data_IF_217472296470
#
_entry.id   IF_217472296470
#
_cell.length_a   1.000
_cell.length_b   1.000
_cell.length_c   1.000
_cell.angle_alpha   90.00
_cell.angle_beta   90.00
_cell.angle_gamma   90.00
#
_symmetry.space_group_name_H-M   'P 1'
#
loop_
_entity.id
_entity.type
_entity.pdbx_description
1 polymer ?
#
# COMPACT_ATOMS: atom_id res chain seq x y z
N UNK A 1 24.39 24.92 23.05
CA UNK A 1 25.74 23.98 22.72
C UNK A 1 25.38 22.42 22.63
N UNK A 2 24.62 22.14 23.77
CA UNK A 2 24.42 20.42 23.85
C UNK A 2 23.09 20.01 23.46
N UNK A 3 22.16 21.38 23.10
CA UNK A 3 20.64 21.30 22.58
C UNK A 3 21.43 21.12 21.30
N UNK A 4 21.85 21.86 20.36
CA UNK A 4 22.49 21.60 18.84
C UNK A 4 22.84 20.46 18.24
N UNK A 5 23.63 19.63 19.52
CA UNK A 5 24.37 17.88 18.81
C UNK A 5 23.08 17.39 19.26
N UNK A 6 22.03 17.85 20.07
CA UNK A 6 21.01 16.50 20.10
C UNK A 6 20.39 16.37 19.14
N UNK A 7 20.29 17.42 17.90
CA UNK A 7 19.64 17.46 16.69
C UNK A 7 20.47 16.99 15.44
N UNK A 8 21.32 16.13 16.00
CA UNK A 8 22.20 15.42 14.59
C UNK A 8 21.73 14.16 15.19
N UNK A 9 21.32 14.06 13.64
CA UNK A 9 20.24 12.59 13.67
C UNK A 9 21.62 11.12 13.21
N UNK A 10 22.71 11.68 12.23
CA UNK A 10 23.49 10.32 12.48
C UNK A 10 24.49 10.43 13.57
N UNK A 11 24.28 8.81 14.45
CA UNK A 11 25.02 8.94 15.43
C UNK A 11 26.59 8.61 15.52
N UNK A 12 27.28 8.56 14.59
CA UNK A 12 28.55 8.91 14.45
C UNK A 12 28.65 10.10 14.24
N UNK A 13 28.16 11.17 13.23
CA UNK A 13 28.84 12.25 13.59
C UNK A 13 28.28 13.16 14.57
N UNK A 14 26.99 12.62 14.95
CA UNK A 14 26.57 13.56 16.84
C UNK A 14 27.70 12.83 17.57
N UNK A 15 28.21 11.91 17.21
CA UNK A 15 29.42 11.27 18.73
C UNK A 15 30.73 12.10 18.28
N UNK A 16 31.19 12.52 16.99
CA UNK A 16 32.47 12.75 16.59
C UNK A 16 32.42 14.64 16.85
N UNK A 17 31.16 15.21 16.67
CA UNK A 17 30.87 16.41 16.70
C UNK A 17 30.92 17.01 18.05
N UNK A 18 30.24 15.65 18.71
CA UNK A 18 30.31 16.05 20.19
C UNK A 18 31.84 15.94 21.27
N UNK A 19 32.30 15.02 20.44
CA UNK A 19 34.11 14.54 21.27
C UNK A 19 34.82 16.08 20.96
N UNK A 20 34.87 16.68 19.48
CA UNK A 20 35.47 17.54 19.01
C UNK A 20 35.09 18.72 19.97
N UNK A 21 33.21 19.07 20.41
CA UNK A 21 32.98 20.53 20.74
C UNK A 21 33.62 20.12 22.32
N UNK A 22 33.30 18.99 23.14
CA UNK A 22 34.33 18.59 24.30
C UNK A 22 35.49 18.90 24.64
N UNK A 23 36.54 18.73 23.19
CA UNK A 23 37.70 18.75 23.67
C UNK A 23 38.14 19.73 23.16
N UNK A 24 37.56 20.89 22.57
CA UNK A 24 37.66 22.55 22.22
C UNK A 24 37.45 23.12 23.49
N UNK A 25 36.45 22.74 24.58
CA UNK A 25 35.56 23.48 25.25
C UNK A 25 37.19 23.13 26.38
N UNK A 26 38.04 21.89 26.79
CA UNK A 26 38.41 21.82 27.61
C UNK A 26 39.83 22.15 27.31
N UNK A 27 40.13 22.22 26.07
CA UNK A 27 41.61 22.87 25.77
C UNK A 27 41.43 24.51 25.53
N UNK A 28 40.38 25.24 25.50
CA UNK A 28 40.08 26.85 25.71
C UNK A 28 39.83 26.99 27.49
N UNK A 29 39.96 26.14 28.13
CA UNK A 29 39.40 26.13 29.69
C UNK A 29 40.92 26.17 30.19
N UNK A 30 41.39 25.22 29.64
CA UNK A 30 43.20 25.11 29.61
C UNK A 30 43.62 26.47 29.34
N UNK A 31 43.66 26.93 28.03
CA UNK A 31 44.42 27.88 27.87
C UNK A 31 43.91 29.09 28.90
N UNK A 32 42.78 29.44 28.77
CA UNK A 32 42.57 30.34 29.97
C UNK A 32 43.04 30.53 31.58
N UNK A 33 42.86 29.25 32.05
CA UNK A 33 43.52 29.03 33.50
C UNK A 33 45.37 29.32 33.52
N UNK A 34 45.66 29.04 32.15
CA UNK A 34 47.14 29.10 32.30
C UNK A 34 47.06 30.92 31.56
N UNK A 35 46.68 31.50 31.15
CA UNK A 35 46.75 32.52 30.91
C UNK A 35 46.44 33.68 32.22
N UNK A 36 45.38 33.56 33.12
CA UNK A 36 44.79 34.48 34.32
C UNK A 36 45.63 33.93 35.18
N UNK A 37 46.34 32.83 35.49
CA UNK A 37 47.49 32.82 36.78
C UNK A 37 48.89 32.65 35.84
N UNK A 38 49.32 33.91 35.91
CA UNK A 38 50.36 34.52 35.09
C UNK A 38 51.56 33.06 36.06
N UNK A 39 52.59 33.08 34.51
CA UNK A 39 53.56 32.63 34.82
C UNK A 39 54.95 33.13 33.93
N UNK A 40 56.13 33.60 34.78
CA UNK A 40 57.05 34.30 33.70
C UNK A 40 57.74 32.67 34.26
N UNK A 41 57.89 31.82 33.93
CA UNK A 41 58.63 30.55 33.65
C UNK A 41 58.03 29.44 32.95
N UNK A 42 59.27 29.22 32.21
CA UNK A 42 59.15 28.24 30.67
C UNK A 42 58.78 27.03 31.29
N UNK A 43 58.65 26.69 32.55
CA UNK A 43 57.92 25.32 32.88
C UNK A 43 56.41 25.16 32.67
N UNK A 44 55.53 26.22 32.55
CA UNK A 44 53.93 25.96 32.84
C UNK A 44 53.52 25.63 30.98
N UNK A 45 54.63 25.91 30.23
CA UNK A 45 54.10 25.54 28.99
C UNK A 45 54.42 24.06 28.64
N UNK A 46 55.55 23.40 29.39
CA UNK A 46 55.69 22.03 29.23
C UNK A 46 54.45 21.45 30.04
N UNK A 47 53.82 21.57 31.32
CA UNK A 47 52.99 21.24 31.90
C UNK A 47 51.98 21.26 31.02
N UNK A 48 51.55 22.35 30.04
CA UNK A 48 50.29 22.01 29.58
C UNK A 48 50.29 21.53 28.09
N UNK A 49 51.38 21.23 27.52
CA UNK A 49 51.65 20.21 26.22
C UNK A 49 51.71 18.94 26.64
N UNK A 50 52.05 18.19 27.84
CA UNK A 50 52.00 17.11 28.78
C UNK A 50 50.50 16.56 28.90
N UNK A 51 49.43 17.65 29.17
CA UNK A 51 48.61 17.32 29.67
C UNK A 51 47.48 17.21 28.55
N UNK A 52 47.79 17.79 27.41
CA UNK A 52 46.79 17.95 26.01
C UNK A 52 47.72 16.54 25.71
N UNK A 53 48.25 16.08 25.26
CA UNK A 53 49.24 14.65 24.85
C UNK A 53 48.71 13.12 25.57
N UNK A 54 48.14 13.43 27.12
CA UNK A 54 47.66 12.26 28.11
C UNK A 54 46.37 12.23 27.19
N UNK A 55 45.62 13.53 27.38
CA UNK A 55 44.25 13.63 26.59
C UNK A 55 43.99 13.03 25.37
N UNK A 56 44.17 13.26 24.43
CA UNK A 56 44.42 12.12 23.46
C UNK A 56 45.04 10.89 23.01
N UNK A 57 45.78 10.20 23.85
CA UNK A 57 46.22 9.17 24.16
C UNK A 57 45.03 8.37 25.15
N UNK A 58 44.15 8.91 25.84
CA UNK A 58 43.18 7.93 26.79
C UNK A 58 42.00 8.05 25.84
N UNK A 59 41.83 8.99 24.93
CA UNK A 59 40.76 8.95 24.01
C UNK A 59 40.48 8.03 22.89
N UNK A 60 41.79 7.83 22.30
CA UNK A 60 42.46 6.84 21.59
C UNK A 60 41.85 5.15 22.22
N UNK A 61 42.34 5.57 22.82
CA UNK A 61 42.11 3.58 23.85
C UNK A 61 41.04 3.52 24.10
N UNK A 62 39.97 4.71 24.45
CA UNK A 62 39.11 4.33 24.29
C UNK A 62 38.13 3.93 23.20
N UNK A 63 38.68 4.79 21.86
CA UNK A 63 38.09 4.23 21.01
C UNK A 63 38.13 2.67 20.20
N UNK A 64 39.76 2.57 20.60
CA UNK A 64 40.12 1.26 20.02
C UNK A 64 39.43 0.14 21.08
N UNK A 65 39.18 -0.01 22.14
CA UNK A 65 38.50 -1.04 23.02
C UNK A 65 37.42 -1.09 22.70
N UNK A 66 36.48 0.13 22.65
CA UNK A 66 35.36 -0.06 22.12
C UNK A 66 35.07 -0.25 20.77
N UNK A 67 36.00 -0.46 19.38
CA UNK A 67 35.60 -0.70 18.38
C UNK A 67 36.03 -1.84 18.66
N UNK A 68 37.09 -2.80 19.58
CA UNK A 68 36.91 -4.17 19.54
C UNK A 68 35.82 -5.03 19.99
N UNK A 69 35.01 -3.68 21.12
CA UNK A 69 33.33 -4.75 21.68
C UNK A 69 32.60 -4.36 20.47
N UNK A 70 32.68 -3.84 19.62
CA UNK A 70 31.43 -3.48 17.75
C UNK A 70 32.08 -4.48 17.25
N UNK A 71 32.98 -5.29 17.27
CA UNK A 71 33.73 -5.98 16.08
C UNK A 71 33.64 -7.34 16.45
N UNK A 72 32.79 -7.72 17.03
CA UNK A 72 31.99 -8.93 17.69
C UNK A 72 30.32 -8.77 16.81
N UNK A 73 29.93 -9.09 15.85
CA UNK A 73 28.37 -9.50 15.29
C UNK A 73 27.99 -8.36 15.00
N UNK A 74 27.78 -7.03 13.94
CA UNK A 74 27.31 -6.71 12.90
C UNK A 74 27.76 -6.94 11.44
N UNK A 75 27.23 -8.15 10.80
CA UNK A 75 27.48 -8.39 9.35
C UNK A 75 26.27 -7.81 9.04
N UNK A 76 26.59 -6.65 8.00
CA UNK A 76 25.64 -5.90 7.32
C UNK A 76 25.90 -6.45 6.07
N UNK A 77 24.86 -7.72 6.00
CA UNK A 77 24.74 -9.07 4.94
C UNK A 77 23.82 -7.97 4.14
N UNK A 78 23.80 -7.97 2.47
CA UNK A 78 22.13 -7.19 2.09
C UNK A 78 20.98 -7.66 2.65
N UNK A 79 20.56 -6.72 2.58
CA UNK A 79 18.88 -6.83 3.09
C UNK A 79 18.74 -8.71 2.65
N UNK A 80 18.09 -9.22 3.87
CA UNK A 80 17.57 -10.40 3.27
C UNK A 80 16.80 -10.38 2.66
N UNK A 81 16.38 -10.48 1.20
CA UNK A 81 15.72 -11.04 0.38
C UNK A 81 15.58 -12.22 1.10
N UNK A 82 14.09 -12.11 1.61
CA UNK A 82 13.58 -13.71 2.23
C UNK A 82 13.58 -14.06 0.97
N UNK A 83 14.49 -15.48 1.15
CA UNK A 83 14.30 -16.43 -0.04
C UNK A 83 12.32 -16.15 -0.40
N UNK A 84 12.10 -16.19 -1.77
CA UNK A 84 10.94 -16.33 -2.17
C UNK A 84 10.04 -17.21 -1.90
N UNK A 85 9.94 -17.75 -0.62
CA UNK A 85 8.97 -18.70 -0.10
C UNK A 85 8.46 -17.07 1.00
N UNK A 86 6.93 -17.21 0.50
CA UNK A 86 6.28 -16.46 1.63
C UNK A 86 6.56 -16.87 2.69
N UNK A 87 6.87 -16.01 4.59
CA UNK A 87 6.81 -16.90 5.56
C UNK A 87 5.59 -17.36 5.99
N UNK A 88 4.06 -17.04 5.53
CA UNK A 88 3.54 -18.64 5.52
C UNK A 88 2.39 -18.17 4.74
N UNK A 89 1.90 -19.46 4.50
CA UNK A 89 1.51 -19.59 2.98
C UNK A 89 -0.21 -19.68 3.13
N UNK A 90 -1.24 -19.92 4.10
CA UNK A 90 -2.42 -20.17 4.12
C UNK A 90 -3.05 -18.66 5.01
N UNK A 91 -3.66 -19.01 6.08
CA UNK A 91 -3.82 -18.01 7.13
C UNK A 91 -2.95 -17.99 8.62
N UNK A 92 -2.54 -16.81 8.98
CA UNK A 92 -1.94 -15.96 10.33
C UNK A 92 -2.76 -15.42 10.43
N UNK A 93 -2.32 -15.37 12.28
CA UNK A 93 -3.61 -14.75 13.47
C UNK A 93 -3.08 -13.23 13.26
N UNK A 94 -3.43 -11.93 13.21
CA UNK A 94 -2.83 -10.88 13.40
C UNK A 94 -3.79 -10.12 14.36
N UNK A 95 -3.07 -9.60 15.67
CA UNK A 95 -3.83 -8.73 16.19
C UNK A 95 -3.85 -6.89 16.09
N UNK A 96 -5.14 -6.59 16.07
CA UNK A 96 -5.22 -5.00 15.51
C UNK A 96 -4.36 -4.31 16.79
N UNK A 97 -3.27 -3.70 16.44
CA UNK A 97 -3.17 -3.29 17.57
C UNK A 97 -3.16 -1.41 17.62
N UNK A 98 -3.54 -1.17 16.52
CA UNK A 98 -4.15 0.26 16.49
C UNK A 98 -5.75 0.39 15.69
N UNK A 99 -6.51 1.27 15.96
CA UNK A 99 -7.34 1.65 15.21
C UNK A 99 -7.59 3.67 15.11
N UNK A 100 -7.79 3.95 13.63
CA UNK A 100 -7.43 5.28 13.35
C UNK A 100 -8.82 5.73 12.85
N UNK A 101 -9.58 6.77 13.04
CA UNK A 101 -10.51 7.30 12.21
C UNK A 101 -9.80 8.25 11.41
N UNK A 102 -9.61 7.76 10.06
CA UNK A 102 -9.02 8.47 8.85
C UNK A 102 -10.04 9.72 8.32
N UNK A 103 -11.60 9.53 8.45
CA UNK A 103 -12.23 10.02 7.53
C UNK A 103 -13.81 9.66 7.97
N UNK A 104 -14.63 10.19 7.47
CA UNK A 104 -16.31 9.69 8.17
C UNK A 104 -16.29 8.57 7.80
N UNK A 105 -15.58 8.29 6.86
CA UNK A 105 -16.43 6.57 5.92
C UNK A 105 -15.01 5.97 5.97
N UNK A 106 -13.47 6.10 6.52
CA UNK A 106 -12.34 5.32 6.40
C UNK A 106 -12.17 5.75 8.16
N UNK A 107 -11.76 3.96 7.85
CA UNK A 107 -11.15 3.63 9.07
C UNK A 107 -9.33 2.52 9.24
N UNK A 108 -8.66 3.09 9.19
CA UNK A 108 -7.56 2.18 9.03
C UNK A 108 -7.12 1.63 10.79
N UNK A 109 -6.99 -0.22 10.44
CA UNK A 109 -6.14 -0.79 10.99
C UNK A 109 -5.12 -1.42 11.38
N UNK A 110 -4.25 -1.31 12.16
CA UNK A 110 -2.69 -1.65 12.30
C UNK A 110 -3.29 -3.11 12.99
N UNK A 111 -2.45 -3.40 12.15
CA UNK A 111 -1.85 -5.47 12.39
C UNK A 111 -0.52 -6.11 12.73
N UNK A 112 -0.37 -6.43 13.79
CA UNK A 112 0.58 -6.95 13.85
C UNK A 112 0.11 -8.24 14.29
N UNK A 113 1.75 -9.42 13.74
CA UNK A 113 1.24 -10.69 14.04
C UNK A 113 1.37 -11.42 15.59
N UNK A 114 -0.03 -12.16 15.94
CA UNK A 114 -0.31 -12.58 16.61
C UNK A 114 1.00 -13.53 17.97
N UNK A 115 1.56 -13.84 17.17
CA UNK A 115 2.41 -14.79 17.63
C UNK A 115 3.90 -13.88 18.04
N UNK A 116 4.19 -12.50 17.86
CA UNK A 116 5.14 -12.08 17.67
C UNK A 116 6.53 -12.21 16.50
N UNK A 117 6.25 -12.78 15.84
CA UNK A 117 6.88 -13.36 14.77
C UNK A 117 7.34 -11.80 13.84
N UNK A 118 8.34 -11.96 12.81
CA UNK A 118 8.64 -10.85 11.48
C UNK A 118 7.60 -11.21 11.20
N UNK A 119 7.22 -10.07 9.96
CA UNK A 119 6.63 -10.24 9.00
C UNK A 119 7.41 -9.45 8.07
N UNK A 120 6.96 -9.74 6.08
CA UNK A 120 7.75 -9.40 5.18
C UNK A 120 7.11 -8.48 4.67
N UNK A 121 8.25 -8.04 4.26
CA UNK A 121 7.75 -6.13 3.77
C UNK A 121 7.14 -6.83 2.24
N UNK A 122 6.39 -6.34 2.42
CA UNK A 122 5.26 -5.89 0.55
C UNK A 122 5.76 -5.07 -0.73
N UNK A 123 5.42 -5.16 -1.76
CA UNK A 123 5.86 -4.44 -2.82
C UNK A 123 4.30 -3.12 -2.55
N UNK A 124 4.51 -1.57 -2.64
CA UNK A 124 4.09 -0.74 -2.85
C UNK A 124 2.89 -0.82 -3.60
N UNK A 125 1.25 -1.41 -3.42
CA UNK A 125 0.33 -1.27 -3.96
C UNK A 125 -0.40 -2.84 -3.53
N UNK A 126 0.04 -3.67 -3.37
CA UNK A 126 -0.28 -4.66 -2.71
C UNK A 126 -1.17 -4.84 -1.98
N UNK A 127 -2.16 -6.14 -1.70
CA UNK A 127 -3.21 -5.91 -0.63
C UNK A 127 -3.03 -7.31 0.53
N UNK A 128 -3.99 -6.94 1.21
CA UNK A 128 -3.71 -8.36 2.21
C UNK A 128 -5.50 -8.49 2.04
N UNK A 129 -5.34 -10.32 2.37
CA UNK A 129 -6.64 -11.18 1.85
C UNK A 129 -7.13 -11.44 2.99
N UNK A 130 -8.27 -10.86 3.74
CA UNK A 130 -8.44 -11.17 5.06
C UNK A 130 -9.68 -12.48 5.38
N UNK A 131 -9.48 -12.92 6.36
CA UNK A 131 -11.02 -13.92 6.66
C UNK A 131 -12.14 -13.45 7.88
N UNK A 132 -13.02 -12.67 8.04
CA UNK A 132 -13.49 -12.63 8.88
C UNK A 132 -14.86 -13.52 9.84
N UNK A 133 -14.68 -14.38 10.57
CA UNK A 133 -15.42 -14.93 10.99
C UNK A 133 -17.05 -13.76 11.64
N UNK A 134 -18.01 -13.73 10.89
CA UNK A 134 -18.83 -12.55 11.28
C UNK A 134 -19.96 -13.47 12.21
N UNK A 135 -20.76 -12.90 13.20
CA UNK A 135 -21.53 -13.52 13.62
C UNK A 135 -23.14 -13.33 12.94
N UNK A 136 -23.95 -14.73 12.73
CA UNK A 136 -24.83 -14.86 11.63
C UNK A 136 -24.54 -14.91 10.07
N UNK A 137 -23.57 -15.12 9.70
CA UNK A 137 -23.04 -15.63 8.56
C UNK A 137 -22.50 -16.90 8.51
N UNK A 138 -23.10 -17.90 7.58
CA UNK A 138 -23.05 -19.41 7.42
C UNK A 138 -21.91 -19.62 7.13
N UNK A 139 -20.69 -18.60 6.58
CA UNK A 139 -19.62 -19.00 6.06
C UNK A 139 -18.52 -17.76 6.60
N UNK A 140 -17.06 -17.68 7.17
CA UNK A 140 -16.54 -16.82 6.94
C UNK A 140 -16.39 -15.90 5.96
N UNK A 141 -16.13 -14.84 6.10
CA UNK A 141 -16.16 -13.55 5.14
C UNK A 141 -14.63 -13.13 4.90
N UNK A 142 -14.55 -13.39 3.09
CA UNK A 142 -13.49 -13.37 3.27
C UNK A 142 -12.98 -11.64 2.31
N UNK A 143 -12.11 -10.48 2.42
CA UNK A 143 -11.85 -9.44 2.12
C UNK A 143 -10.66 -9.32 1.33
N UNK A 144 -9.95 -8.23 0.21
CA UNK A 144 -8.80 -7.98 0.21
C UNK A 144 -9.24 -6.43 0.59
N UNK A 145 -8.12 -6.05 1.12
CA UNK A 145 -7.67 -4.73 1.21
C UNK A 145 -6.48 -4.16 0.75
N UNK A 146 -6.29 -2.97 0.11
CA UNK A 146 -4.65 -2.86 -0.22
C UNK A 146 -4.18 -2.19 1.16
N UNK A 147 -2.46 -2.83 1.12
CA UNK A 147 -1.92 -2.46 2.31
C UNK A 147 -1.48 -0.43 1.86
N UNK A 148 -2.24 0.09 3.27
CA UNK A 148 -2.01 1.48 2.99
C UNK A 148 -0.52 2.16 3.71
N UNK A 149 0.76 1.67 4.10
CA UNK A 149 1.50 1.64 4.31
C UNK A 149 2.47 2.09 3.83
N UNK A 150 3.66 2.46 4.23
CA UNK A 150 5.34 1.66 3.44
C UNK A 150 6.33 2.38 4.40
N UNK A 151 7.26 1.50 5.20
CA UNK A 151 8.09 1.92 6.05
C UNK A 151 9.25 1.01 6.19
N UNK A 152 10.57 1.53 6.77
CA UNK A 152 11.39 0.73 6.36
C UNK A 152 11.64 -0.87 6.83
N UNK A 153 11.19 -0.75 8.10
CA UNK A 153 10.99 -2.12 9.14
C UNK A 153 9.63 -2.06 9.13
N UNK A 154 9.37 -3.25 8.14
CA UNK A 154 7.61 -3.60 8.29
C UNK A 154 7.45 -4.00 9.73
N UNK A 155 6.74 -3.04 10.61
CA UNK A 155 6.25 -3.82 12.20
C UNK A 155 5.49 -3.85 12.40
N UNK A 156 4.07 -3.67 11.00
CA UNK A 156 2.43 -3.63 10.74
C UNK A 156 2.29 -3.79 9.65
N UNK A 157 0.89 -4.44 9.09
CA UNK A 157 0.42 -4.04 8.38
C UNK A 157 -1.15 -2.82 8.80
N UNK A 158 -0.81 -1.59 7.24
CA UNK A 158 -2.41 -0.83 7.75
C UNK A 158 -3.33 -1.89 6.32
N UNK A 159 -4.28 -1.80 6.73
CA UNK A 159 -5.46 -2.03 6.21
C UNK A 159 -6.38 -0.63 6.51
N UNK A 160 -6.78 -0.19 5.35
CA UNK A 160 -7.91 1.06 5.49
C UNK A 160 -9.04 1.12 4.89
N UNK A 161 -10.03 0.98 5.66
CA UNK A 161 -11.45 0.04 4.89
C UNK A 161 -12.44 1.17 5.25
N UNK A 162 -12.93 1.48 4.05
CA UNK A 162 -14.32 2.58 3.84
C UNK A 162 -15.33 1.30 4.31
N UNK A 163 -16.46 2.05 5.18
CA UNK A 163 -17.62 1.47 5.73
C UNK A 163 -18.48 1.81 4.41
N UNK A 164 -18.77 1.17 4.21
CA UNK A 164 -20.35 0.83 3.15
C UNK A 164 -21.79 0.70 3.98
N UNK A 165 -22.55 1.64 4.21
CA UNK A 165 -24.10 1.47 4.64
C UNK A 165 -24.81 1.25 3.41
N UNK A 166 -26.16 0.93 3.71
CA UNK A 166 -26.94 0.95 2.94
C UNK A 166 -27.37 2.06 2.35
N UNK A 167 -27.42 2.12 1.12
CA UNK A 167 -28.04 3.64 0.62
C UNK A 167 -29.30 4.14 1.03
N UNK A 168 -29.17 5.02 1.10
CA UNK A 168 -30.18 5.84 1.55
C UNK A 168 -31.37 5.92 0.61
N UNK A 169 -32.36 5.69 0.90
CA UNK A 169 -33.42 5.35 -0.41
C UNK A 169 -33.62 4.03 -1.69
N UNK A 170 -32.70 3.54 -1.35
CA UNK A 170 -32.48 2.20 -2.28
C UNK A 170 -32.63 0.70 -1.25
N UNK A 171 -33.05 -0.53 -1.66
CA UNK A 171 -33.54 -1.49 -1.13
C UNK A 171 -32.68 -2.11 -1.84
N UNK A 172 -30.97 -1.90 -0.96
CA UNK A 172 -30.00 -2.48 -1.29
C UNK A 172 -28.93 -2.99 0.23
N UNK A 173 -28.63 -3.88 0.52
CA UNK A 173 -28.44 -4.51 1.75
C UNK A 173 -26.79 -3.77 2.30
N UNK A 174 -26.10 -2.98 3.11
CA UNK A 174 -24.90 -3.08 3.37
C UNK A 174 -24.04 -4.00 3.10
N UNK A 175 -22.63 -3.16 3.62
CA UNK A 175 -21.40 -4.41 3.30
C UNK A 175 -20.96 -4.93 4.43
N UNK A 176 -21.55 -6.22 4.34
CA UNK A 176 -21.41 -7.27 5.51
C UNK A 176 -20.07 -6.94 5.99
N UNK A 177 -18.90 -6.97 5.43
CA UNK A 177 -17.77 -6.97 5.99
C UNK A 177 -16.99 -5.78 6.59
N UNK A 178 -17.36 -4.58 5.80
CA UNK A 178 -16.87 -3.14 6.19
C UNK A 178 -17.71 -2.66 7.14
N UNK A 179 -19.12 -2.71 7.48
CA UNK A 179 -19.69 -2.27 8.72
C UNK A 179 -19.01 -3.05 10.05
N UNK A 180 -19.16 -4.92 9.72
CA UNK A 180 -18.57 -5.62 10.95
C UNK A 180 -16.67 -4.87 11.49
N UNK A 181 -15.95 -4.39 10.26
CA UNK A 181 -14.49 -4.16 10.39
C UNK A 181 -14.98 -2.81 11.63
N UNK A 182 -15.70 -2.26 11.26
CA UNK A 182 -15.90 -0.25 11.68
C UNK A 182 -16.73 -0.83 13.07
N UNK A 183 -17.73 -1.34 13.48
CA UNK A 183 -18.87 -1.72 14.12
C UNK A 183 -18.29 -2.38 15.66
N UNK A 184 -17.70 -3.86 15.05
CA UNK A 184 -17.35 -4.80 16.12
C UNK A 184 -15.63 -5.23 16.17
N UNK A 185 -14.84 -5.06 15.11
CA UNK A 185 -13.52 -5.27 15.22
C UNK A 185 -12.80 -4.07 16.25
N UNK A 186 -12.44 -4.38 17.46
CA UNK A 186 -11.52 -2.98 18.12
C UNK A 186 -10.37 -3.49 18.17
N UNK A 187 -9.26 -2.71 18.49
CA UNK A 187 -7.93 -2.98 19.12
C UNK A 187 -7.76 -3.93 20.42
N UNK A 188 -7.28 -5.20 19.83
CA UNK A 188 -7.29 -6.47 20.72
C UNK A 188 -7.86 -7.84 20.10
N UNK A 189 -8.47 -7.51 19.11
CA UNK A 189 -9.41 -8.39 18.24
C UNK A 189 -8.36 -9.04 17.50
N UNK A 190 -8.56 -10.44 16.68
CA UNK A 190 -7.70 -11.15 16.29
C UNK A 190 -8.44 -11.17 14.37
N UNK A 191 -7.44 -11.23 13.29
CA UNK A 191 -7.72 -11.10 12.22
C UNK A 191 -7.22 -12.11 11.34
N UNK A 192 -7.11 -13.05 10.35
CA UNK A 192 -6.98 -14.21 10.08
C UNK A 192 -6.15 -13.35 8.60
N UNK A 193 -5.20 -13.00 8.31
CA UNK A 193 -4.75 -12.91 6.90
C UNK A 193 -3.67 -13.80 5.99
N UNK A 194 -3.71 -13.78 4.60
CA UNK A 194 -2.77 -14.50 4.11
C UNK A 194 -1.74 -13.82 3.97
N UNK A 195 -0.81 -14.53 2.98
CA UNK A 195 0.19 -13.24 2.41
C UNK A 195 0.31 -12.13 1.77
N UNK A 196 0.89 -10.82 1.92
CA UNK A 196 0.73 -9.85 0.77
C UNK A 196 1.13 -10.17 -0.80
N UNK A 197 -0.25 -9.67 -1.54
CA UNK A 197 -0.54 -10.34 -2.54
C UNK A 197 -1.24 -8.63 -3.53
N UNK A 198 -1.06 -9.63 -4.82
CA UNK A 198 -1.75 -8.19 -5.82
C UNK A 198 -0.18 -7.68 -6.97
N UNK A 199 -0.94 -7.61 -7.98
CA UNK A 199 0.15 -7.24 -9.18
C UNK A 199 0.00 -5.67 -9.53
N UNK A 200 -0.99 -4.68 -8.66
CA UNK A 200 -1.35 -3.47 -9.00
C UNK A 200 -0.20 -2.88 -8.16
N UNK A 201 1.56 -3.19 -8.55
CA UNK A 201 2.73 -2.65 -7.86
C UNK A 201 3.01 -1.59 -8.98
N UNK A 202 4.18 -0.46 -7.90
CA UNK A 202 4.79 0.45 -8.16
C UNK A 202 6.42 -0.05 -8.27
N UNK A 203 6.86 -0.18 -9.27
CA UNK A 203 8.33 -0.44 -9.81
C UNK A 203 9.57 1.19 -9.15
N UNK A 204 9.37 0.84 -8.00
CA UNK A 204 9.96 2.37 -7.38
C UNK A 204 11.08 2.93 -8.17
N UNK A 205 12.16 1.54 -8.63
CA UNK A 205 13.15 2.29 -8.66
C UNK A 205 13.15 2.62 -10.70
N UNK A 206 11.94 2.56 -11.39
CA UNK A 206 12.38 3.44 -13.02
C UNK A 206 12.74 5.04 -12.36
N UNK A 207 13.32 5.38 -13.87
CA UNK A 207 13.75 6.56 -13.93
C UNK A 207 11.87 7.63 -14.16
N UNK A 208 11.45 6.72 -15.03
CA UNK A 208 10.02 7.49 -15.65
C UNK A 208 9.37 7.87 -14.59
N UNK A 209 8.82 9.42 -14.68
CA UNK A 209 7.91 9.95 -13.80
C UNK A 209 6.61 9.40 -13.54
N UNK A 210 5.86 9.37 -12.30
CA UNK A 210 4.65 8.50 -11.73
C UNK A 210 3.07 9.62 -11.37
N UNK A 211 2.41 9.27 -12.09
CA UNK A 211 0.97 10.28 -11.54
C UNK A 211 0.56 8.93 -10.86
N UNK A 212 0.07 9.35 -9.66
CA UNK A 212 -1.00 8.71 -8.67
C UNK A 212 -2.29 9.33 -8.55
N UNK A 213 -3.43 8.55 -9.18
CA UNK A 213 -4.68 9.32 -9.16
C UNK A 213 -6.02 8.05 -8.77
N UNK A 214 -6.51 9.03 -7.73
CA UNK A 214 -7.51 7.86 -6.33
C UNK A 214 -8.57 9.29 -6.77
N UNK A 215 -9.35 8.25 -6.26
CA UNK A 215 -10.92 8.94 -5.48
C UNK A 215 -11.13 8.19 -4.35
N UNK A 216 -11.68 8.56 -3.41
CA UNK A 216 -11.83 7.80 -2.12
C UNK A 216 -11.34 7.47 -1.36
N UNK A 217 -11.60 6.00 -0.97
CA UNK A 217 -10.57 5.09 -0.33
C UNK A 217 -10.02 4.11 -1.86
N UNK A 218 -9.74 4.78 -2.89
CA UNK A 218 -8.65 4.47 -4.08
C UNK A 218 -7.35 4.81 -3.33
N UNK A 219 -7.47 5.97 -2.73
CA UNK A 219 -6.04 6.50 -2.19
C UNK A 219 -5.25 5.67 -1.11
N UNK A 220 -5.86 4.59 -1.02
CA UNK A 220 -4.91 3.44 -0.16
C UNK A 220 -3.83 3.23 -0.71
N UNK A 221 -4.05 1.82 -2.04
CA UNK A 221 -2.48 1.93 -2.63
C UNK A 221 -1.38 3.04 -2.96
N UNK A 222 -2.38 4.17 -3.30
CA UNK A 222 -1.54 5.30 -4.02
C UNK A 222 -0.81 6.09 -2.12
N UNK A 223 -1.46 6.16 -1.47
CA UNK A 223 -0.38 6.62 0.03
C UNK A 223 0.57 5.28 -0.06
N UNK A 224 0.59 4.49 -0.22
CA UNK A 224 1.55 3.04 -0.05
C UNK A 224 2.90 3.73 -0.91
N UNK A 225 2.38 3.73 -2.36
CA UNK A 225 2.95 4.22 -3.45
C UNK A 225 3.95 5.19 -2.97
N UNK A 226 3.36 6.14 -2.61
CA UNK A 226 3.85 7.71 -2.58
C UNK A 226 4.74 7.33 -1.03
N UNK A 227 4.77 6.90 0.36
CA UNK A 227 5.67 6.78 1.06
C UNK A 227 6.75 5.92 0.39
N UNK A 228 6.44 5.22 -0.44
CA UNK A 228 8.15 3.88 -0.87
C UNK A 228 8.67 4.58 -2.03
N UNK A 229 7.89 5.34 -2.75
CA UNK A 229 8.94 6.45 -3.77
C UNK A 229 9.63 7.46 -2.92
N UNK A 230 8.77 8.43 -2.23
CA UNK A 230 9.41 9.40 -1.27
C UNK A 230 10.53 8.91 -0.54
N UNK A 231 11.01 7.76 -0.24
CA UNK A 231 12.08 7.04 1.10
C UNK A 231 13.06 6.08 -0.32
N UNK A 232 12.56 5.69 -1.13
CA UNK A 232 13.20 4.37 -1.98
C UNK A 232 13.72 5.10 -2.78
N UNK A 233 13.38 6.21 -3.70
CA UNK A 233 13.53 6.85 -5.10
C UNK A 233 13.00 8.46 -4.81
N UNK A 234 13.60 9.29 -3.98
CA UNK A 234 13.48 10.82 -3.63
C UNK A 234 13.44 11.45 -4.53
N UNK A 235 14.21 11.41 -5.64
CA UNK A 235 14.58 12.13 -6.95
C UNK A 235 13.31 12.09 -8.09
N UNK A 236 12.47 10.88 -7.84
CA UNK A 236 11.84 10.59 -8.91
C UNK A 236 10.57 11.14 -8.65
N UNK A 237 10.24 11.91 -9.92
CA UNK A 237 9.08 12.96 -10.09
C UNK A 237 7.59 12.12 -9.92
N UNK A 238 6.95 12.49 -9.03
CA UNK A 238 5.52 11.84 -8.74
C UNK A 238 4.65 13.06 -8.72
N UNK A 239 3.45 12.97 -8.96
CA UNK A 239 2.21 13.58 -8.76
C UNK A 239 0.92 12.59 -8.12
N UNK A 240 0.58 13.47 -7.43
CA UNK A 240 -0.56 12.80 -6.38
C UNK A 240 -1.57 13.27 -6.75
N UNK A 241 -3.08 12.91 -7.19
CA UNK A 241 -3.95 13.64 -7.65
C UNK A 241 -5.15 12.81 -6.99
N UNK A 242 -5.61 13.49 -5.85
CA UNK A 242 -6.64 12.95 -5.03
C UNK A 242 -8.14 13.37 -4.74
N UNK A 243 -9.08 12.91 -5.81
CA UNK A 243 -10.34 13.36 -5.94
C UNK A 243 -11.55 12.94 -4.41
N UNK A 244 -12.13 13.53 -3.53
CA UNK A 244 -12.95 13.46 -2.62
C UNK A 244 -14.32 14.17 -2.28
N UNK A 245 -15.27 14.32 -1.93
CA UNK A 245 -16.56 14.75 -1.73
C UNK A 245 -16.33 16.02 -1.56
N UNK A 246 -15.71 15.80 0.17
CA UNK A 246 -15.54 17.25 0.64
C UNK A 246 -14.23 16.60 1.77
N UNK A 247 -13.66 17.42 2.89
CA UNK A 247 -12.91 17.75 3.23
C UNK A 247 -12.83 16.47 4.69
N UNK A 248 -13.94 16.46 4.58
CA UNK A 248 -14.51 14.85 6.17
C UNK A 248 -14.31 13.69 5.20
N UNK A 249 -14.46 13.44 4.06
CA UNK A 249 -14.11 11.94 3.11
C UNK A 249 -12.98 11.83 2.83
N UNK A 250 -11.79 13.35 3.01
CA UNK A 250 -10.32 13.06 2.40
C UNK A 250 -9.66 12.43 3.63
N UNK A 251 -9.67 10.68 3.28
CA UNK A 251 -8.61 10.08 4.49
C UNK A 251 -6.89 11.10 3.99
N UNK A 252 -5.86 10.43 5.15
CA UNK A 252 -4.85 10.93 4.90
C UNK A 252 -3.99 12.17 4.21
N UNK A 253 -4.87 13.45 4.51
CA UNK A 253 -4.38 14.60 3.63
C UNK A 253 -3.46 15.29 4.38
N UNK A 254 -3.10 15.07 5.66
CA UNK A 254 -2.12 15.23 6.63
C UNK A 254 -0.88 14.43 6.24
N UNK A 255 -1.12 13.34 6.05
CA UNK A 255 -0.14 12.45 6.08
C UNK A 255 0.72 12.82 4.47
N UNK A 256 -0.39 12.81 3.39
CA UNK A 256 0.14 13.18 2.31
C UNK A 256 0.97 14.59 1.95
N UNK A 257 0.59 15.58 3.08
CA UNK A 257 1.37 16.40 2.91
C UNK A 257 2.32 16.46 3.54
N UNK A 258 2.66 16.06 4.63
CA UNK A 258 3.81 15.36 5.38
C UNK A 258 4.98 14.87 4.81
N UNK A 259 4.69 14.23 3.77
CA UNK A 259 5.63 13.24 2.71
C UNK A 259 5.69 14.59 1.76
N UNK A 260 5.38 15.20 1.15
CA UNK A 260 5.35 16.18 0.21
C UNK A 260 5.99 17.65 0.68
N UNK A 261 6.10 17.43 1.55
CA UNK A 261 6.96 18.51 2.54
C UNK A 261 8.32 18.23 2.80
N UNK A 262 9.06 16.91 2.74
CA UNK A 262 9.71 16.81 2.62
C UNK A 262 10.53 15.78 1.31
N UNK A 263 9.90 16.12 0.46
CA UNK A 263 10.39 15.52 -0.92
C UNK A 263 9.71 16.67 -1.76
N UNK A 264 10.82 17.46 -2.85
CA UNK A 264 10.28 18.49 -3.63
C UNK A 264 9.62 18.01 -4.73
N UNK A 265 10.14 16.83 -5.50
CA UNK A 265 9.92 16.27 -6.32
C UNK A 265 8.07 15.32 -6.35
N UNK A 266 7.70 15.51 -5.21
CA UNK A 266 6.03 15.17 -4.78
C UNK A 266 5.63 16.03 -4.81
N UNK A 267 4.33 16.58 -6.12
CA UNK A 267 3.07 17.86 -6.55
C UNK A 267 1.98 16.86 -5.95
N UNK A 268 1.49 17.52 -4.91
CA UNK A 268 -0.09 17.07 -4.83
C UNK A 268 -1.01 17.96 -5.31
N UNK A 269 -1.97 17.44 -5.71
CA UNK A 269 -3.74 17.92 -6.21
C UNK A 269 -4.67 17.27 -5.60
N UNK A 270 -5.38 18.42 -4.73
CA UNK A 270 -6.52 17.49 -4.19
C UNK A 270 -7.75 18.47 -5.54
N UNK A 271 -8.48 17.47 -5.49
CA UNK A 271 -9.97 18.06 -6.06
C UNK A 271 -11.04 18.20 -5.56
N UNK A 272 -12.09 18.69 -4.58
CA UNK A 272 -13.40 18.89 -4.06
C UNK A 272 -14.61 18.63 -4.78
N UNK A 273 -15.50 17.55 -4.73
CA UNK A 273 -16.64 17.35 -5.54
C UNK A 273 -17.79 18.54 -5.28
N UNK A 274 -17.76 19.20 -4.45
CA UNK A 274 -18.79 19.85 -3.54
C UNK A 274 -17.88 20.34 -2.29
N UNK A 275 -16.91 21.01 -2.27
CA UNK A 275 -16.30 21.18 -0.94
C UNK A 275 -17.31 22.38 -0.79
N UNK A 276 -16.88 22.48 1.14
CA UNK A 276 -17.60 22.88 1.77
C UNK A 276 -16.84 24.64 2.42
N UNK A 277 -17.21 25.52 2.66
CA UNK A 277 -16.33 26.66 3.58
C UNK A 277 -15.41 26.76 4.49
N UNK A 278 -15.68 25.54 5.09
CA UNK A 278 -13.92 24.98 5.84
C UNK A 278 -13.36 24.67 5.19
N UNK A 279 -13.40 23.76 3.86
CA UNK A 279 -12.29 23.31 2.93
C UNK A 279 -11.64 24.12 2.26
N UNK A 280 -11.85 25.72 2.62
CA UNK A 280 -10.83 26.67 1.34
C UNK A 280 -9.49 26.92 2.31
N UNK A 281 -8.69 26.71 0.85
CA UNK A 281 -7.02 26.42 1.22
C UNK A 281 -6.40 24.68 1.26
N UNK A 282 -7.06 24.03 1.63
CA UNK A 282 -7.43 22.58 1.96
C UNK A 282 -7.58 21.95 0.33
N UNK A 283 -7.58 22.23 -0.69
CA UNK A 283 -7.77 21.76 -1.87
C UNK A 283 -7.40 22.74 -3.05
N UNK A 284 -7.20 22.22 -4.21
CA UNK A 284 -6.38 22.83 -5.18
C UNK A 284 -7.51 22.98 -6.41
N UNK A 285 -8.51 22.35 -6.61
CA UNK A 285 -9.16 22.71 -7.70
C UNK A 285 -11.16 21.65 -7.45
N UNK A 286 -12.56 22.57 -7.96
CA UNK A 286 -13.57 21.72 -7.44
C UNK A 286 -13.51 20.77 -8.55
N UNK A 287 -14.71 19.84 -8.51
CA UNK A 287 -14.70 18.92 -9.44
C UNK A 287 -14.60 17.64 -9.25
N UNK A 288 -13.67 17.27 -10.30
CA UNK A 288 -13.32 15.63 -10.70
C UNK A 288 -12.11 15.91 -11.10
N UNK A 289 -11.21 14.80 -10.56
CA UNK A 289 -10.32 14.70 -11.67
C UNK A 289 -10.06 14.20 -12.95
N UNK A 290 -10.02 14.69 -13.69
CA UNK A 290 -10.30 14.13 -15.34
C UNK A 290 -8.91 14.40 -16.26
N UNK A 291 -8.71 13.89 -17.23
CA UNK A 291 -8.07 14.25 -18.20
C UNK A 291 -7.24 15.18 -18.54
N UNK A 292 -8.44 16.57 -18.36
CA UNK A 292 -8.23 17.54 -18.95
C UNK A 292 -7.54 18.52 -17.69
N UNK A 293 -7.57 17.91 -16.42
CA UNK A 293 -6.86 18.38 -15.52
C UNK A 293 -5.39 17.99 -15.14
N UNK A 294 -4.96 16.09 -15.95
CA UNK A 294 -3.58 16.13 -15.94
C UNK A 294 -2.92 17.25 -16.98
N UNK A 295 -3.43 17.04 -18.18
CA UNK A 295 -2.81 17.70 -19.32
C UNK A 295 -2.35 19.02 -18.72
N UNK A 296 -2.92 20.14 -17.75
CA UNK A 296 -2.68 20.87 -17.32
C UNK A 296 -0.91 20.60 -16.30
N UNK A 297 -1.05 19.77 -15.77
CA UNK A 297 0.03 19.07 -14.28
C UNK A 297 1.08 18.20 -14.80
N UNK A 298 0.70 17.51 -15.43
CA UNK A 298 1.96 16.30 -15.55
C UNK A 298 2.06 16.62 -17.57
N UNK A 299 3.04 15.66 -17.74
CA UNK A 299 3.43 15.28 -18.94
C UNK A 299 3.04 13.75 -19.31
N UNK A 300 2.67 13.96 -20.81
CA UNK A 300 2.24 12.30 -20.90
C UNK A 300 3.02 11.05 -21.25
N UNK A 301 4.56 11.65 -20.74
CA UNK A 301 5.25 10.16 -20.40
C UNK A 301 5.59 9.89 -19.25
N UNK A 302 4.62 9.54 -18.61
CA UNK A 302 4.32 9.20 -16.68
C UNK A 302 3.82 7.41 -17.23
N UNK A 303 4.40 7.02 -16.05
CA UNK A 303 3.61 5.52 -15.23
C UNK A 303 2.10 6.44 -14.90
N UNK A 304 0.97 6.15 -15.39
CA UNK A 304 -0.22 6.33 -14.76
C UNK A 304 -1.27 5.18 -13.75
N UNK A 305 -1.24 5.56 -12.39
CA UNK A 305 -1.44 4.57 -11.73
C UNK A 305 -3.07 5.04 -11.41
N UNK A 306 -3.54 4.02 -11.22
CA UNK A 306 -5.62 4.70 -11.44
C UNK A 306 -6.31 3.86 -10.50
N UNK A 307 -6.87 4.40 -9.47
CA UNK A 307 -7.64 3.62 -8.45
C UNK A 307 -8.62 4.20 -7.97
N UNK A 308 -9.82 4.12 -8.07
CA UNK A 308 -11.38 4.50 -7.36
C UNK A 308 -12.38 4.33 -7.62
N UNK A 309 -13.93 4.84 -8.27
CA UNK A 309 -14.63 4.17 -8.62
C UNK A 309 -14.80 3.95 -9.86
N UNK A 310 -15.82 2.54 -10.66
CA UNK A 310 -15.27 2.47 -12.05
C UNK A 310 -15.70 3.43 -12.89
N UNK A 311 -16.89 4.42 -12.51
CA UNK A 311 -16.82 5.41 -13.68
C UNK A 311 -15.74 6.32 -14.08
N UNK A 312 -15.12 6.43 -12.88
CA UNK A 312 -13.85 7.76 -12.40
C UNK A 312 -12.57 6.93 -13.61
N UNK A 313 -12.50 5.54 -13.16
CA UNK A 313 -11.30 5.35 -13.68
C UNK A 313 -11.69 4.98 -15.28
N UNK A 314 -12.80 4.72 -15.35
CA UNK A 314 -13.17 4.82 -17.32
C UNK A 314 -13.09 5.85 -17.92
N UNK A 315 -13.54 7.19 -17.17
CA UNK A 315 -13.42 8.52 -17.91
C UNK A 315 -11.82 8.59 -17.92
N UNK A 316 -10.95 8.64 -16.95
CA UNK A 316 -9.14 8.77 -17.10
C UNK A 316 -8.73 7.46 -18.06
N UNK A 317 -9.06 6.35 -17.86
CA UNK A 317 -8.14 5.26 -18.98
C UNK A 317 -8.74 5.90 -20.72
N UNK A 318 -10.29 5.93 -20.96
CA UNK A 318 -10.63 6.79 -22.37
C UNK A 318 -9.81 8.15 -22.88
N UNK A 319 -9.55 9.43 -21.47
CA UNK A 319 -9.10 10.16 -21.81
C UNK A 319 -7.66 10.12 -21.88
N UNK A 320 -6.78 8.95 -21.18
CA UNK A 320 -5.60 8.92 -21.39
C UNK A 320 -5.21 8.46 -23.02
N UNK A 321 -6.28 7.25 -22.92
CA UNK A 321 -5.77 6.79 -24.87
C UNK A 321 -6.17 8.01 -25.63
N UNK A 322 -6.85 8.94 -25.29
CA UNK A 322 -7.24 9.76 -26.33
C UNK A 322 -6.13 10.53 -26.42
N UNK A 323 -5.41 11.09 -25.49
CA UNK A 323 -4.01 12.30 -25.32
C UNK A 323 -3.15 11.44 -25.75
N UNK A 324 -3.06 10.18 -26.14
CA UNK A 324 -2.34 9.22 -26.75
C UNK A 324 -1.08 8.73 -25.71
N UNK A 325 -1.21 8.41 -24.50
CA UNK A 325 -0.40 7.35 -23.37
C UNK A 325 -0.66 6.49 -23.57
N UNK A 326 0.67 5.60 -23.84
CA UNK A 326 0.31 4.05 -24.42
C UNK A 326 0.24 3.19 -22.91
N UNK A 327 -1.10 2.29 -23.18
CA UNK A 327 -1.48 1.22 -22.48
C UNK A 327 -0.68 0.50 -21.46
N UNK A 328 0.56 0.43 -21.95
CA UNK A 328 1.26 0.09 -21.27
C UNK A 328 1.90 0.42 -19.96
N UNK A 329 1.80 1.98 -19.92
CA UNK A 329 2.01 3.29 -19.04
C UNK A 329 0.68 2.81 -18.57
N UNK A 330 -0.66 2.77 -18.23
CA UNK A 330 -1.85 2.44 -17.44
C UNK A 330 -1.82 1.78 -16.50
N UNK A 331 -1.65 1.49 -15.35
CA UNK A 331 -1.89 0.74 -14.31
C UNK A 331 -2.98 1.05 -13.53
N UNK A 332 -4.06 0.22 -13.36
CA UNK A 332 -5.58 0.69 -12.53
C UNK A 332 -5.59 -0.88 -11.74
N UNK A 333 -6.73 -0.64 -10.72
CA UNK A 333 -6.92 -1.64 -9.95
C UNK A 333 -8.57 -0.78 -9.47
N UNK A 334 -9.48 -1.96 -9.40
CA UNK A 334 -10.86 -1.63 -8.97
C UNK A 334 -11.29 -2.27 -8.26
N UNK A 335 -11.70 -1.74 -7.31
CA UNK A 335 -12.01 -2.40 -5.73
C UNK A 335 -13.61 -2.59 -5.75
N UNK A 336 -14.41 -2.51 -6.85
CA UNK A 336 -15.99 -2.39 -7.09
C UNK A 336 -16.53 -3.12 -8.65
N UNK A 337 -17.41 -4.00 -8.80
CA UNK A 337 -17.53 -4.47 -9.95
C UNK A 337 -17.95 -2.74 -11.08
N UNK A 338 -17.70 -3.08 -12.01
CA UNK A 338 -18.31 -2.20 -13.04
C UNK A 338 -19.69 -2.87 -13.35
N UNK A 339 -20.93 -1.30 -13.55
CA UNK A 339 -21.83 -1.91 -13.49
C UNK A 339 -21.73 -2.48 -15.08
N UNK A 340 -22.51 -3.71 -15.55
CA UNK A 340 -22.35 -4.19 -17.03
C UNK A 340 -23.16 -3.12 -18.05
N UNK A 341 -22.09 -3.15 -18.93
CA UNK A 341 -22.67 -2.22 -20.20
C UNK A 341 -23.69 -3.49 -20.33
N UNK A 342 -24.94 -1.97 -20.75
CA UNK A 342 -25.65 -3.38 -21.39
C UNK A 342 -25.07 -3.43 -22.82
N UNK A 343 -25.07 -4.35 -23.10
CA UNK A 343 -25.07 -5.24 -24.70
C UNK A 343 -26.05 -4.96 -25.60
N UNK A 344 -25.43 -4.11 -27.09
CA UNK A 344 -26.09 -4.29 -27.55
C UNK A 344 -26.76 -5.26 -28.44
N UNK A 345 -27.94 -5.03 -29.30
CA UNK A 345 -27.99 -6.55 -29.63
C UNK A 345 -26.78 -7.09 -30.84
N UNK A 346 -27.04 -8.38 -30.74
CA UNK A 346 -25.88 -9.61 -30.99
C UNK A 346 -25.86 -9.11 -32.77
N UNK A 347 -24.08 -8.65 -32.97
CA UNK A 347 -24.17 -9.53 -34.41
C UNK A 347 -23.26 -10.37 -34.19
N UNK A 348 -23.31 -11.68 -34.61
CA UNK A 348 -22.67 -13.27 -34.24
C UNK A 348 -21.54 -12.61 -34.68
N UNK A 349 -20.72 -12.68 -33.54
CA UNK A 349 -19.05 -13.30 -33.82
C UNK A 349 -18.59 -14.79 -33.96
N UNK A 350 -17.86 -15.05 -34.65
CA UNK A 350 -16.88 -16.03 -34.83
C UNK A 350 -15.98 -16.55 -33.88
N UNK A 351 -16.43 -17.03 -32.62
CA UNK A 351 -15.57 -17.03 -31.26
C UNK A 351 -15.35 -19.00 -30.76
N UNK A 352 -15.05 -19.30 -29.34
CA UNK A 352 -15.47 -20.12 -28.65
C UNK A 352 -17.12 -20.34 -28.20
N UNK A 353 -17.55 -20.75 -28.04
CA UNK A 353 -18.75 -21.35 -27.36
C UNK A 353 -18.30 -22.30 -26.35
N UNK A 354 -19.63 -22.76 -25.05
CA UNK A 354 -19.83 -23.64 -24.12
C UNK A 354 -21.17 -23.49 -23.69
N UNK A 355 -21.87 -24.76 -23.32
CA UNK A 355 -22.73 -24.80 -22.49
C UNK A 355 -22.69 -24.53 -21.23
N UNK A 356 -23.09 -23.57 -20.34
CA UNK A 356 -22.55 -23.59 -18.81
C UNK A 356 -23.60 -23.74 -18.14
N UNK A 357 -23.19 -24.58 -17.05
CA UNK A 357 -24.53 -25.04 -16.48
C UNK A 357 -24.31 -24.56 -14.80
N UNK A 358 -25.22 -23.76 -14.57
CA UNK A 358 -25.21 -23.93 -12.78
C UNK A 358 -26.04 -24.38 -12.25
N UNK A 359 -25.47 -25.35 -11.60
CA UNK A 359 -26.57 -26.20 -10.88
C UNK A 359 -27.24 -25.81 -9.39
N UNK A 360 -26.80 -25.25 -8.62
CA UNK A 360 -27.69 -24.81 -8.09
C UNK A 360 -28.96 -23.91 -8.21
N UNK A 361 -28.36 -22.93 -8.91
CA UNK A 361 -29.32 -22.40 -9.59
C UNK A 361 -30.82 -22.77 -10.81
N UNK A 362 -30.07 -23.42 -11.48
CA UNK A 362 -30.85 -24.49 -12.62
C UNK A 362 -30.69 -24.05 -13.41
N UNK A 363 -29.78 -22.47 -13.75
CA UNK A 363 -29.79 -22.20 -15.41
C UNK A 363 -28.76 -22.85 -16.41
N UNK A 364 -29.16 -22.76 -17.39
CA UNK A 364 -28.32 -23.44 -18.36
C UNK A 364 -28.28 -22.47 -19.31
N UNK A 365 -26.93 -22.02 -19.79
CA UNK A 365 -27.09 -21.28 -20.48
C UNK A 365 -25.60 -21.05 -21.63
N UNK A 366 -25.53 -20.34 -22.80
CA UNK A 366 -24.61 -20.39 -23.33
C UNK A 366 -23.45 -19.18 -23.72
N UNK A 367 -22.56 -19.71 -22.78
CA UNK A 367 -21.04 -18.80 -23.05
C UNK A 367 -20.27 -18.60 -24.28
N UNK A 368 -20.03 -17.20 -24.69
CA UNK A 368 -19.36 -17.41 -25.26
C UNK A 368 -18.08 -16.74 -25.36
N UNK A 369 -16.69 -16.78 -26.03
CA UNK A 369 -15.45 -15.67 -26.24
C UNK A 369 -15.54 -14.47 -25.10
N UNK A 370 -16.42 -13.76 -25.67
CA UNK A 370 -16.89 -12.07 -25.22
C UNK A 370 -17.37 -12.08 -24.23
N UNK A 371 -17.98 -13.02 -22.99
CA UNK A 371 -18.12 -12.77 -21.65
C UNK A 371 -17.50 -12.91 -21.22
N UNK A 372 -16.41 -12.97 -21.44
CA UNK A 372 -15.53 -12.93 -20.09
C UNK A 372 -14.81 -14.51 -19.41
N UNK A 373 -14.69 -14.50 -17.96
CA UNK A 373 -14.26 -15.24 -17.20
C UNK A 373 -16.07 -15.90 -16.61
N UNK A 374 -16.15 -16.99 -16.34
CA UNK A 374 -16.99 -17.73 -15.78
C UNK A 374 -17.77 -17.19 -14.29
N UNK A 375 -17.10 -16.60 -13.88
CA UNK A 375 -17.59 -15.47 -12.99
C UNK A 375 -18.12 -14.26 -13.67
N UNK A 376 -17.86 -13.95 -14.38
CA UNK A 376 -18.35 -12.59 -15.02
C UNK A 376 -19.68 -12.73 -16.02
N UNK A 377 -19.53 -13.85 -16.48
CA UNK A 377 -20.89 -14.24 -17.02
C UNK A 377 -21.69 -15.16 -15.98
N UNK A 378 -21.36 -15.70 -14.97
CA UNK A 378 -22.47 -15.82 -14.14
C UNK A 378 -22.81 -14.43 -13.87
N UNK A 379 -22.38 -13.50 -13.40
CA UNK A 379 -22.47 -12.36 -12.80
C UNK A 379 -23.68 -11.65 -13.86
N UNK A 380 -23.03 -11.40 -14.96
CA UNK A 380 -24.04 -10.93 -15.71
C UNK A 380 -25.55 -11.60 -16.16
N UNK A 381 -25.50 -12.88 -15.62
CA UNK A 381 -26.84 -13.71 -15.29
C UNK A 381 -27.50 -13.45 -14.56
N UNK A 382 -27.38 -12.97 -13.68
CA UNK A 382 -28.00 -12.41 -11.94
C UNK A 382 -27.65 -13.68 -11.23
N UNK A 383 -26.17 -14.71 -11.61
CA UNK A 383 -25.84 -16.01 -10.33
C UNK A 383 -24.83 -15.05 -9.94
N UNK A 384 -24.66 -14.80 -8.66
CA UNK A 384 -24.12 -14.04 -7.73
C UNK A 384 -23.18 -14.85 -7.00
N UNK A 385 -22.03 -15.88 -7.28
CA UNK A 385 -21.58 -17.00 -6.51
C UNK A 385 -20.12 -16.36 -5.78
N UNK A 386 -19.91 -16.63 -4.35
CA UNK A 386 -18.28 -15.90 -4.01
C UNK A 386 -17.81 -15.48 -4.28
N UNK A 387 -17.09 -14.21 -4.23
CA UNK A 387 -15.33 -13.61 -4.60
C UNK A 387 -14.73 -12.65 -4.26
N UNK A 388 -13.98 -12.68 -4.29
CA UNK A 388 -13.19 -11.18 -3.46
C UNK A 388 -11.82 -10.46 -4.91
N UNK A 389 -11.03 -11.35 -5.17
CA UNK A 389 -9.71 -10.76 -5.70
C UNK A 389 -9.72 -10.58 -7.15
N UNK A 390 -10.79 -11.07 -7.74
CA UNK A 390 -10.76 -11.84 -9.28
C UNK A 390 -9.67 -11.67 -10.04
N UNK A 391 -8.16 -12.25 -9.22
CA UNK A 391 -7.00 -12.37 -10.00
C UNK A 391 -6.51 -13.88 -9.26
N UNK A 392 -7.32 -14.75 -8.99
CA UNK A 392 -7.37 -16.34 -8.90
C UNK A 392 -6.44 -16.30 -7.50
N UNK A 393 -6.33 -15.44 -6.68
CA UNK A 393 -5.32 -15.33 -5.23
C UNK A 393 -5.77 -15.60 -4.25
N UNK A 394 -7.44 -15.67 -3.83
CA UNK A 394 -7.88 -15.43 -2.69
C UNK A 394 -8.31 -16.39 -2.43
N UNK A 395 -9.00 -17.31 -3.36
CA UNK A 395 -9.58 -19.23 -3.29
C UNK A 395 -11.27 -18.41 -3.00
N UNK A 396 -11.76 -17.44 -2.80
CA UNK A 396 -13.38 -17.45 -2.48
C UNK A 396 -13.97 -17.44 -3.74
N UNK A 397 -13.58 -17.41 -5.05
CA UNK A 397 -14.46 -17.78 -6.01
C UNK A 397 -13.99 -19.50 -6.61
N UNK A 398 -13.72 -20.08 -5.55
CA UNK A 398 -13.93 -21.72 -5.85
C UNK A 398 -15.25 -21.89 -5.91
N UNK A 399 -15.58 -23.03 -6.39
CA UNK A 399 -16.53 -23.95 -7.27
C UNK A 399 -16.14 -25.00 -7.22
N UNK A 400 -16.91 -26.14 -7.19
CA UNK A 400 -17.09 -27.39 -7.68
C UNK A 400 -17.15 -27.76 -9.03
N UNK A 401 -16.60 -28.46 -9.89
CA UNK A 401 -16.60 -28.49 -11.13
C UNK A 401 -17.24 -29.63 -11.59
N UNK A 402 -18.47 -30.01 -12.00
CA UNK A 402 -19.32 -31.35 -11.64
C UNK A 402 -18.78 -31.81 -13.17
N UNK A 403 -19.09 -31.54 -14.18
CA UNK A 403 -18.82 -31.85 -15.40
C UNK A 403 -17.91 -30.58 -16.22
N UNK A 404 -16.66 -31.37 -17.09
CA UNK A 404 -16.25 -30.75 -18.12
C UNK A 404 -14.48 -29.86 -17.94
N UNK A 405 -14.07 -29.12 -18.27
CA UNK A 405 -12.55 -28.56 -18.07
C UNK A 405 -13.01 -27.75 -18.41
N UNK A 406 -11.98 -26.56 -17.77
CA UNK A 406 -11.87 -25.30 -17.69
C UNK A 406 -10.14 -25.02 -18.02
N UNK A 407 -10.11 -23.53 -18.93
CA UNK A 407 -8.67 -23.53 -19.10
C UNK A 407 -8.67 -21.62 -17.98
N UNK A 408 -7.20 -21.62 -17.37
CA UNK A 408 -7.18 -20.14 -17.01
C UNK A 408 -6.27 -19.45 -17.47
N UNK A 409 -7.05 -17.78 -17.83
CA UNK A 409 -6.01 -17.18 -18.32
C UNK A 409 -4.71 -16.77 -17.90
N UNK A 410 -4.92 -17.09 -16.96
CA UNK A 410 -3.33 -16.79 -16.07
C UNK A 410 -3.10 -18.11 -15.04
N UNK A 411 -1.73 -18.42 -14.45
CA UNK A 411 -1.51 -19.63 -13.76
C UNK A 411 -2.58 -19.01 -12.22
N UNK A 412 -3.20 -19.70 -11.49
CA UNK A 412 -3.87 -19.65 -10.46
C UNK A 412 -2.80 -19.68 -8.94
N UNK A 413 -2.71 -18.63 -7.85
CA UNK A 413 -2.02 -18.84 -6.69
C UNK A 413 -2.58 -19.51 -5.62
N UNK A 414 -4.11 -19.34 -5.78
CA UNK A 414 -4.51 -20.18 -4.60
C UNK A 414 -4.68 -21.67 -4.72
N UNK A 415 -4.73 -22.10 -3.54
CA UNK A 415 -4.66 -23.75 -3.26
C UNK A 415 -6.13 -24.01 -3.60
N UNK A 416 -6.02 -24.84 -4.83
CA UNK A 416 -7.38 -25.39 -5.68
C UNK A 416 -7.53 -26.97 -5.51
N UNK A 417 -8.86 -27.50 -4.49
CA UNK A 417 -8.75 -29.09 -4.70
C UNK A 417 -9.28 -29.84 -5.30
N UNK A 418 -8.76 -30.77 -5.82
CA UNK A 418 -9.22 -31.62 -7.08
C UNK A 418 -10.85 -31.95 -7.27
N UNK A 419 -11.41 -31.52 -8.43
CA UNK A 419 -12.38 -31.33 -8.85
C UNK A 419 -13.06 -29.76 -8.31
N UNK A 420 -12.86 -28.89 -8.42
CA UNK A 420 -12.37 -27.47 -7.55
C UNK A 420 -12.07 -26.27 -9.08
N UNK A 421 -12.72 -25.11 -9.30
CA UNK A 421 -12.12 -24.21 -10.05
C UNK A 421 -12.45 -23.13 -9.57
N UNK A 422 -11.14 -22.20 -10.05
CA UNK A 422 -11.36 -20.74 -9.26
C UNK A 422 -12.33 -20.25 -10.76
N UNK A 423 -13.76 -19.61 -10.71
CA UNK A 423 -14.37 -18.86 -11.52
C UNK A 423 -14.07 -17.56 -12.12
N UNK A 424 -13.36 -17.20 -11.13
CA UNK A 424 -12.56 -15.33 -11.54
C UNK A 424 -11.48 -15.29 -12.24
N UNK A 425 -11.13 -16.05 -13.03
CA UNK A 425 -9.77 -16.29 -13.98
C UNK A 425 -10.05 -17.14 -14.97
N UNK A 426 -11.41 -18.19 -14.71
CA UNK A 426 -11.26 -19.40 -15.87
C UNK A 426 -12.31 -19.07 -17.21
N UNK A 427 -11.89 -19.48 -18.12
CA UNK A 427 -12.81 -20.09 -19.10
C UNK A 427 -13.50 -21.68 -19.65
N UNK A 428 -14.33 -21.53 -19.84
CA UNK A 428 -14.38 -22.98 -20.51
C UNK A 428 -13.67 -23.75 -21.31
N UNK A 429 -13.35 -24.88 -21.52
CA UNK A 429 -12.17 -25.33 -22.49
C UNK A 429 -12.84 -26.81 -23.19
N UNK A 430 -14.33 -27.22 -22.49
CA UNK A 430 -14.98 -28.10 -22.81
C UNK A 430 -16.07 -27.48 -23.83
N UNK A 431 -16.67 -27.89 -24.42
CA UNK A 431 -18.11 -28.11 -25.14
C UNK A 431 -19.25 -27.63 -24.18
N UNK A 432 -18.99 -28.42 -22.94
CA UNK A 432 -19.83 -27.91 -21.75
C UNK A 432 -19.16 -28.18 -20.55
N UNK A 433 -19.80 -26.99 -19.44
CA UNK A 433 -19.20 -27.20 -18.12
C UNK A 433 -20.51 -26.98 -17.15
N UNK A 434 -20.62 -28.13 -16.26
CA UNK A 434 -20.96 -27.76 -15.02
C UNK A 434 -20.59 -27.21 -13.82
N UNK A 435 -21.03 -26.23 -13.02
CA UNK A 435 -20.57 -25.77 -11.55
C UNK A 435 -21.94 -25.99 -10.85
N UNK A 436 -21.34 -26.11 -9.63
CA UNK A 436 -22.35 -26.39 -8.57
C UNK A 436 -21.95 -24.90 -7.96
N UNK A 437 -23.20 -23.98 -8.49
CA UNK A 437 -23.42 -22.56 -8.31
C UNK A 437 -24.72 -22.27 -8.56
#
# INVERSE_FOLDING_TARGET
>A
MLESLAKIQNPLIRSATAAITVCSVMTFAAAITIGIAKPKTDDAFRSGLTASLIGTGVGALFGLVYRQRQGAKTQTGPATQLDGKQPWQDWRNFVVAEKVKESEEITSFYLKPEDGGMIPHFQPGQFLTIKLEIPGQPRPVIRTYSLSDYCNTCMHYRLSIKREPAPKGLDVLPGVASNFMHDQIQVGSVIQAKPPAGKFILDVYKSLPVVLISNGVGITPMISMAKACARMNPDRPLWFLHGARDGRFHAFREEVQAIAQQNPTLQVHYCYSRPRPEDAGHYQSEGYVDVALLQKLVTPNAEFFLCGSPPFMQSLRDGLKAWGVPEEQVFFEAFTKAPAAASPPAIEPQGASAEVVFAQSGQTLTWRESDGTLLEFAEANNINPPYSCRAGICGTCICKLQAGEVTYREAPTAAIEAGSVLICISQPKSERVVLDI
#
